data_IF_652435719946
#
_entry.id   IF_652435719946
#
_cell.length_a   1.000
_cell.length_b   1.000
_cell.length_c   1.000
_cell.angle_alpha   90.00
_cell.angle_beta   90.00
_cell.angle_gamma   90.00
#
_symmetry.space_group_name_H-M   'P 1'
#
loop_
_entity.id
_entity.type
_entity.pdbx_description
1 polymer ?
#
# COMPACT_ATOMS: atom_id res chain seq x y z
N UNK A 1 -9.23 23.04 -3.79
CA UNK A 1 -8.08 22.43 -3.88
C UNK A 1 -8.43 20.76 -3.30
N UNK A 2 -8.14 19.90 -3.79
CA UNK A 2 -7.89 18.54 -3.16
C UNK A 2 -6.67 17.91 -2.98
N UNK A 3 -6.14 17.41 -1.96
CA UNK A 3 -5.15 16.80 -1.63
C UNK A 3 -4.62 15.63 -2.29
N UNK A 4 -3.89 15.47 -2.89
CA UNK A 4 -3.17 13.82 -3.83
C UNK A 4 -3.51 12.81 -2.90
N UNK A 5 -2.67 12.64 -1.52
CA UNK A 5 -3.10 11.70 -0.74
C UNK A 5 -4.11 11.36 -0.41
N UNK A 6 -5.29 12.19 0.02
CA UNK A 6 -6.35 12.01 0.00
C UNK A 6 -7.61 11.22 -1.01
N UNK A 7 -6.97 11.62 -2.07
CA UNK A 7 -7.65 11.22 -3.03
C UNK A 7 -6.84 9.69 -3.69
N UNK A 8 -5.82 9.69 -3.08
CA UNK A 8 -5.23 8.01 -3.21
C UNK A 8 -5.33 6.97 -2.73
N UNK A 9 -6.35 7.65 -1.14
CA UNK A 9 -6.66 6.81 0.09
C UNK A 9 -5.77 6.53 0.88
N UNK A 10 -4.61 7.41 1.28
CA UNK A 10 -3.22 6.84 1.96
C UNK A 10 -4.25 7.16 3.93
N UNK A 11 -5.36 7.83 3.97
CA UNK A 11 -5.91 7.43 5.51
C UNK A 11 -6.86 6.99 5.61
N UNK A 12 -7.45 5.89 5.48
CA UNK A 12 -8.52 5.19 5.61
C UNK A 12 -9.56 5.83 6.04
N UNK A 13 -9.63 6.61 7.44
CA UNK A 13 -10.57 7.51 8.03
C UNK A 13 -10.91 8.56 7.41
N UNK A 14 -10.29 8.83 7.01
CA UNK A 14 -10.00 10.79 5.96
C UNK A 14 -11.45 10.57 4.74
N UNK A 15 -12.46 10.77 5.36
CA UNK A 15 -13.10 11.11 4.38
C UNK A 15 -14.65 12.21 4.38
N UNK A 16 -14.33 13.30 3.94
CA UNK A 16 -14.85 14.29 3.75
C UNK A 16 -15.69 14.36 2.86
N UNK A 17 -16.98 15.16 2.73
CA UNK A 17 -17.98 14.82 1.34
C UNK A 17 -17.61 15.18 0.86
N UNK A 18 -16.72 16.42 0.17
CA UNK A 18 -16.50 16.61 -1.11
C UNK A 18 -15.25 16.13 -1.91
N UNK A 19 -14.90 14.79 -1.08
CA UNK A 19 -13.39 14.19 -1.69
C UNK A 19 -14.20 12.67 -2.46
N UNK A 20 -13.78 12.53 -3.55
CA UNK A 20 -13.62 11.50 -4.57
C UNK A 20 -12.71 10.61 -3.91
N UNK A 21 -12.36 9.69 -3.41
CA UNK A 21 -11.87 8.89 -3.51
C UNK A 21 -11.62 7.90 -4.93
N UNK A 22 -10.09 7.83 -5.74
CA UNK A 22 -9.44 7.02 -6.72
C UNK A 22 -9.04 6.03 -6.57
N UNK A 23 -8.65 5.95 -5.57
CA UNK A 23 -7.47 4.52 -4.77
C UNK A 23 -7.88 4.31 -3.69
N UNK A 24 -7.94 2.91 -3.09
CA UNK A 24 -7.68 2.89 -1.88
C UNK A 24 -5.96 1.88 -1.95
N UNK A 25 -5.44 2.99 -1.34
CA UNK A 25 -3.49 2.58 -1.58
C UNK A 25 -3.50 1.69 -0.20
N UNK A 26 -4.19 2.49 0.62
CA UNK A 26 -4.18 1.91 2.31
C UNK A 26 -4.05 0.49 2.51
N UNK A 27 -5.12 0.17 1.61
CA UNK A 27 -5.25 -1.61 1.65
C UNK A 27 -4.56 -2.39 0.41
N UNK A 28 -3.80 -1.51 -0.80
CA UNK A 28 -2.98 -2.35 -1.13
C UNK A 28 -1.66 -2.09 -0.46
N UNK A 29 -1.21 -1.52 0.06
CA UNK A 29 -0.17 -1.40 0.54
C UNK A 29 -0.09 -2.33 1.88
N UNK A 30 -0.97 -1.91 2.80
CA UNK A 30 -1.21 -3.52 3.20
C UNK A 30 -0.94 -4.72 3.11
N UNK A 31 -1.49 -4.69 1.84
CA UNK A 31 -1.33 -6.02 1.23
C UNK A 31 -0.02 -6.43 0.75
N UNK A 32 0.57 -5.56 0.20
CA UNK A 32 2.27 -5.95 -0.49
C UNK A 32 2.98 -6.00 0.72
N UNK A 33 2.59 -5.32 1.87
CA UNK A 33 3.54 -5.68 3.26
C UNK A 33 3.08 -7.00 3.85
N UNK A 34 2.32 -7.32 3.78
CA UNK A 34 2.00 -8.58 4.25
C UNK A 34 2.35 -9.85 3.04
N UNK A 35 2.61 -9.60 1.99
CA UNK A 35 3.03 -10.46 1.11
C UNK A 35 4.58 -10.21 1.13
N UNK A 36 5.34 -9.40 1.33
CA UNK A 36 6.97 -9.06 1.58
C UNK A 36 7.14 -9.63 2.88
N UNK A 37 6.25 -9.69 4.16
CA UNK A 37 6.40 -10.08 5.24
C UNK A 37 6.57 -12.09 5.15
N UNK A 38 5.36 -12.72 4.34
CA UNK A 38 5.42 -13.40 3.75
C UNK A 38 6.82 -14.27 3.09
N UNK A 39 7.03 -13.47 2.60
CA UNK A 39 8.25 -13.99 1.29
C UNK A 39 9.37 -13.81 2.10
N UNK A 40 9.71 -13.27 3.35
CA UNK A 40 10.84 -13.14 4.23
C UNK A 40 10.98 -14.38 5.29
N UNK A 41 9.75 -14.50 5.56
CA UNK A 41 9.50 -15.69 6.51
C UNK A 41 9.14 -16.97 5.90
N UNK A 42 9.33 -17.07 4.49
CA UNK A 42 9.27 -18.59 3.77
C UNK A 42 11.04 -18.70 3.42
N UNK A 43 11.62 -17.87 3.52
CA UNK A 43 12.96 -17.16 2.63
C UNK A 43 13.18 -16.80 1.26
N UNK A 44 11.66 -16.61 0.48
CA UNK A 44 11.74 -16.63 -0.59
C UNK A 44 12.22 -14.82 -1.01
N UNK A 45 12.38 -13.77 -0.67
CA UNK A 45 12.80 -12.81 -0.19
C UNK A 45 14.15 -12.55 0.84
N UNK A 46 15.07 -12.26 0.10
CA UNK A 46 15.75 -12.17 -1.00
C UNK A 46 16.28 -13.30 -1.90
N UNK A 47 15.52 -13.19 -3.21
CA UNK A 47 15.56 -13.96 -3.83
C UNK A 47 17.18 -13.88 -4.77
N UNK A 48 17.60 -14.80 -5.31
CA UNK A 48 18.97 -14.24 -6.40
C UNK A 48 19.08 -13.28 -7.39
N UNK A 49 17.67 -12.70 -7.71
CA UNK A 49 18.06 -11.46 -8.75
C UNK A 49 18.17 -10.56 -7.56
N UNK A 50 17.77 -10.36 -6.02
CA UNK A 50 17.67 -9.53 -5.20
C UNK A 50 19.02 -9.84 -3.99
N UNK A 51 20.03 -10.36 -4.32
CA UNK A 51 21.26 -10.64 -4.16
C UNK A 51 22.50 -10.31 -4.83
N UNK A 52 23.31 -10.29 -4.31
CA UNK A 52 24.64 -10.06 -5.08
C UNK A 52 25.62 -11.33 -4.61
#
# INVERSE_FOLDING_TARGET
>A
VLVFHDMLGFSPDFNPKFLKRYMDFHGQALGALKQYKEEVEQGKFPGEEHSY
#
